data_IF_157890302711
#
_entry.id   IF_157890302711
#
_cell.length_a   1.000
_cell.length_b   1.000
_cell.length_c   1.000
_cell.angle_alpha   90.00
_cell.angle_beta   90.00
_cell.angle_gamma   90.00
#
_symmetry.space_group_name_H-M   'P 1'
#
loop_
_entity.id
_entity.type
_entity.pdbx_description
1 polymer ?
#
# COMPACT_ATOMS: atom_id res chain seq x y z
N UNK A 1 -10.00 8.48 0.62
CA UNK A 1 -10.61 7.83 1.48
C UNK A 1 -10.13 8.06 3.24
N UNK A 2 -8.87 8.09 3.30
CA UNK A 2 -8.52 7.91 4.56
C UNK A 2 -8.99 9.04 5.82
N UNK A 3 -8.96 10.59 4.82
CA UNK A 3 -9.27 12.29 5.39
C UNK A 3 -10.45 12.10 5.76
N UNK A 4 -11.44 11.99 4.87
CA UNK A 4 -12.89 12.08 4.70
C UNK A 4 -13.67 10.58 6.02
N UNK A 5 -12.86 9.66 6.35
CA UNK A 5 -13.50 8.52 7.30
C UNK A 5 -12.81 9.12 8.81
N UNK A 6 -11.75 9.41 8.77
CA UNK A 6 -11.49 10.40 10.01
C UNK A 6 -11.93 11.32 10.34
N UNK A 7 -11.97 12.40 9.67
CA UNK A 7 -13.26 13.10 9.95
C UNK A 7 -14.42 13.14 10.20
N UNK A 8 -15.17 12.11 9.30
CA UNK A 8 -16.67 11.62 10.22
C UNK A 8 -16.36 10.81 11.50
N UNK A 9 -15.54 10.12 12.01
CA UNK A 9 -15.26 9.30 12.99
C UNK A 9 -14.73 11.00 14.31
N UNK A 10 -14.55 11.45 13.95
CA UNK A 10 -13.91 12.52 14.67
C UNK A 10 -15.46 13.59 15.52
N UNK A 11 -15.71 13.86 13.97
CA UNK A 11 -16.83 14.12 14.16
C UNK A 11 -17.85 13.51 14.94
N UNK A 12 -18.38 12.58 15.04
CA UNK A 12 -18.91 11.06 15.51
C UNK A 12 -18.57 11.50 17.19
N UNK A 13 -17.44 11.52 17.46
CA UNK A 13 -17.00 11.69 18.74
C UNK A 13 -17.46 12.52 19.25
N UNK A 14 -16.52 13.71 18.94
CA UNK A 14 -17.12 14.86 19.13
C UNK A 14 -19.16 15.59 19.29
N UNK A 15 -19.40 14.88 19.14
CA UNK A 15 -20.81 14.72 18.87
C UNK A 15 -21.68 14.06 20.23
N UNK A 16 -20.75 12.85 20.81
CA UNK A 16 -21.23 12.01 21.74
C UNK A 16 -20.53 13.04 22.92
N UNK A 17 -19.35 13.49 22.42
CA UNK A 17 -18.72 14.15 23.81
C UNK A 17 -19.45 15.59 24.36
N UNK A 18 -20.03 16.12 22.89
CA UNK A 18 -20.24 17.52 23.73
C UNK A 18 -21.65 18.08 23.86
N UNK A 19 -22.50 17.05 23.09
CA UNK A 19 -23.97 17.27 22.93
C UNK A 19 -24.72 16.59 24.66
N UNK A 20 -25.78 17.49 25.17
CA UNK A 20 -26.28 16.94 26.67
C UNK A 20 -27.11 15.95 26.24
N UNK A 21 -26.93 14.63 27.69
CA UNK A 21 -28.04 13.56 26.92
C UNK A 21 -29.58 14.24 27.57
N UNK A 22 -29.96 14.75 26.68
CA UNK A 22 -31.32 14.50 26.63
C UNK A 22 -32.35 13.91 25.21
N UNK A 23 -33.47 13.62 25.18
CA UNK A 23 -34.47 12.77 24.28
C UNK A 23 -34.53 13.77 23.71
N UNK A 24 -34.35 15.50 22.93
CA UNK A 24 -34.15 15.83 22.01
C UNK A 24 -33.15 15.72 21.30
N UNK A 25 -32.26 15.44 21.91
CA UNK A 25 -30.65 15.30 21.55
C UNK A 25 -30.61 13.97 20.78
N UNK A 26 -30.52 13.16 21.52
CA UNK A 26 -30.89 12.17 21.07
C UNK A 26 -31.49 11.48 19.30
N UNK A 27 -32.52 12.09 19.19
CA UNK A 27 -32.97 12.54 18.00
C UNK A 27 -31.68 13.12 16.63
N UNK A 28 -31.14 14.14 17.39
CA UNK A 28 -30.19 14.65 16.34
C UNK A 28 -29.16 14.08 16.40
N UNK A 29 -28.32 13.15 17.50
CA UNK A 29 -27.36 12.20 16.80
C UNK A 29 -27.52 11.50 16.36
N UNK A 30 -28.57 10.29 16.07
CA UNK A 30 -29.21 9.67 15.52
C UNK A 30 -28.97 9.64 13.74
N UNK A 31 -29.56 11.10 13.66
CA UNK A 31 -29.73 11.73 12.15
C UNK A 31 -28.52 12.35 11.85
N UNK A 32 -27.96 12.98 12.43
CA UNK A 32 -26.08 13.35 12.17
C UNK A 32 -25.48 11.76 11.65
N UNK A 33 -25.20 10.80 12.71
CA UNK A 33 -25.28 10.29 12.65
C UNK A 33 -25.28 8.70 11.33
N UNK A 34 -26.56 8.94 11.14
CA UNK A 34 -27.10 8.54 9.64
C UNK A 34 -26.48 9.31 8.54
N UNK A 35 -26.39 10.41 8.37
CA UNK A 35 -26.23 11.52 7.37
C UNK A 35 -24.59 11.19 7.10
N UNK A 36 -23.70 11.35 7.99
CA UNK A 36 -22.15 10.85 8.03
C UNK A 36 -22.22 9.46 7.66
N UNK A 37 -22.95 8.11 7.78
CA UNK A 37 -22.27 7.36 7.38
C UNK A 37 -22.96 7.20 6.04
N UNK A 38 -24.18 7.68 5.39
CA UNK A 38 -24.67 8.14 3.89
C UNK A 38 -23.41 8.13 3.15
N UNK A 39 -22.30 9.24 3.46
CA UNK A 39 -21.61 9.43 2.70
C UNK A 39 -20.28 8.46 2.57
N UNK A 40 -20.59 7.95 3.39
CA UNK A 40 -18.91 6.49 4.11
C UNK A 40 -19.82 5.35 3.04
N UNK A 41 -21.39 5.28 2.90
CA UNK A 41 -21.92 4.05 2.34
C UNK A 41 -22.07 4.49 0.97
N UNK A 42 -22.51 5.48 0.30
CA UNK A 42 -21.73 5.85 -1.30
C UNK A 42 -20.27 5.81 -1.45
N UNK A 43 -19.48 6.13 -0.57
CA UNK A 43 -18.10 5.53 -1.21
C UNK A 43 -17.82 4.40 -0.92
N UNK A 44 -18.24 3.55 -0.60
CA UNK A 44 -18.31 2.43 -0.50
C UNK A 44 -18.70 1.89 -1.79
N UNK A 45 -20.17 1.99 -1.57
CA UNK A 45 -20.92 1.32 -2.90
C UNK A 45 -19.73 1.91 -4.45
N UNK A 46 -19.68 3.05 -4.62
CA UNK A 46 -18.93 3.58 -5.70
C UNK A 46 -17.54 2.61 -5.52
N UNK A 47 -17.00 2.73 -4.61
CA UNK A 47 -15.46 1.63 -4.41
C UNK A 47 -16.16 0.28 -5.32
N UNK A 48 -16.82 -0.55 -4.58
CA UNK A 48 -17.06 -1.69 -4.96
C UNK A 48 -17.49 -1.45 -6.49
N UNK A 49 -18.51 -0.91 -7.13
CA UNK A 49 -18.57 -0.99 -7.94
C UNK A 49 -17.73 -0.97 -8.88
N UNK A 50 -16.80 0.20 -8.98
CA UNK A 50 -15.21 0.22 -9.86
C UNK A 50 -14.71 -0.86 -9.72
N UNK A 51 -14.49 -1.56 -8.65
CA UNK A 51 -13.88 -3.25 -8.45
C UNK A 51 -14.58 -3.91 -9.32
N UNK A 52 -16.07 -4.03 -9.21
CA UNK A 52 -16.36 -4.91 -9.98
C UNK A 52 -16.24 -4.69 -11.41
N UNK A 53 -16.38 -3.54 -12.06
CA UNK A 53 -15.80 -2.98 -13.49
C UNK A 53 -14.49 -3.67 -13.86
N UNK A 54 -13.69 -3.16 -12.68
CA UNK A 54 -12.13 -3.74 -13.37
C UNK A 54 -12.36 -5.25 -13.39
N UNK A 55 -12.96 -6.17 -12.28
CA UNK A 55 -13.19 -7.27 -12.84
C UNK A 55 -13.61 -7.97 -14.10
N UNK A 56 -14.22 -6.86 -14.30
CA UNK A 56 -15.40 -7.32 -15.64
C UNK A 56 -14.35 -6.62 -16.82
N UNK A 57 -13.77 -5.78 -16.77
CA UNK A 57 -12.31 -5.46 -17.91
C UNK A 57 -10.91 -6.53 -17.84
N UNK A 58 -10.79 -6.94 -16.92
CA UNK A 58 -9.68 -8.31 -16.69
C UNK A 58 -10.72 -9.15 -17.31
N UNK A 59 -11.86 -9.77 -17.46
CA UNK A 59 -12.36 -10.78 -17.45
C UNK A 59 -12.82 -11.00 -19.21
N UNK A 60 -12.79 -9.61 -19.58
CA UNK A 60 -13.07 -9.16 -20.95
C UNK A 60 -12.34 -9.11 -21.62
N UNK A 61 -10.91 -9.00 -20.82
CA UNK A 61 -9.58 -8.06 -21.67
C UNK A 61 -9.16 -8.70 -22.78
N UNK A 62 -8.75 -8.03 -23.92
CA UNK A 62 -8.10 -8.38 -25.22
C UNK A 62 -7.38 -7.97 -25.59
N UNK A 63 -5.62 -7.98 -26.15
CA UNK A 63 -5.07 -8.08 -26.86
C UNK A 63 -5.19 -6.51 -27.79
N UNK A 64 -6.11 -7.21 -28.91
CA UNK A 64 -6.62 -6.38 -30.06
C UNK A 64 -7.25 -4.78 -30.15
N UNK A 65 -8.02 -4.80 -28.15
CA UNK A 65 -7.89 -3.25 -27.55
C UNK A 65 -7.96 -2.53 -26.91
N UNK A 66 -6.54 -3.24 -26.69
CA UNK A 66 -5.46 -1.98 -26.11
C UNK A 66 -5.36 -0.93 -26.95
N UNK A 67 -5.37 0.15 -26.59
CA UNK A 67 -5.28 1.23 -27.19
C UNK A 67 -3.65 1.61 -26.96
N UNK A 68 -2.64 2.13 -28.06
CA UNK A 68 -1.29 2.67 -28.34
C UNK A 68 -1.48 3.85 -28.57
N UNK A 69 -1.20 5.03 -27.83
CA UNK A 69 -0.81 6.25 -28.58
C UNK A 69 -0.13 6.66 -29.54
N UNK A 70 0.88 5.59 -30.04
CA UNK A 70 1.16 6.15 -31.36
C UNK A 70 0.15 5.18 -32.53
N UNK A 71 -0.86 4.75 -32.28
CA UNK A 71 -2.16 4.74 -33.11
C UNK A 71 -3.07 5.29 -33.05
N UNK A 72 -2.99 6.42 -32.15
CA UNK A 72 -4.41 7.73 -32.09
C UNK A 72 -3.21 8.71 -32.86
N UNK A 73 -2.06 8.78 -33.04
CA UNK A 73 -1.74 10.04 -34.07
C UNK A 73 -1.29 9.89 -35.19
N UNK A 74 -1.84 8.18 -35.60
CA UNK A 74 -1.75 7.79 -37.37
C UNK A 74 0.06 7.29 -37.24
N UNK A 75 0.31 6.81 -36.22
CA UNK A 75 1.96 6.40 -36.49
C UNK A 75 2.84 7.65 -36.96
N UNK A 76 2.38 8.90 -36.35
CA UNK A 76 3.31 10.28 -37.06
C UNK A 76 3.81 10.58 -35.66
N UNK A 77 5.39 11.44 -35.72
CA UNK A 77 5.55 11.82 -34.37
C UNK A 77 4.92 13.74 -34.61
N UNK A 78 5.29 14.48 -34.18
CA UNK A 78 5.49 15.89 -34.17
C UNK A 78 5.86 16.52 -35.53
N UNK A 79 6.99 16.33 -35.87
CA UNK A 79 7.59 16.25 -36.94
C UNK A 79 6.94 16.14 -38.38
N UNK A 80 5.98 14.89 -38.30
CA UNK A 80 5.68 14.03 -39.62
C UNK A 80 6.35 12.93 -39.68
N UNK A 81 7.15 12.54 -39.22
CA UNK A 81 8.24 11.19 -39.69
C UNK A 81 7.19 10.03 -38.61
N UNK A 82 7.28 8.90 -39.99
CA UNK A 82 6.34 7.51 -39.56
C UNK A 82 7.65 6.95 -38.80
N UNK A 83 6.79 6.64 -37.39
CA UNK A 83 7.29 6.26 -36.05
C UNK A 83 6.63 4.63 -36.02
N UNK A 84 7.55 3.54 -35.73
CA UNK A 84 6.95 2.22 -35.34
C UNK A 84 5.88 2.14 -34.72
N UNK A 85 4.78 1.28 -34.13
CA UNK A 85 3.94 0.55 -33.85
C UNK A 85 4.07 0.09 -32.36
N UNK A 86 3.78 1.16 -31.47
CA UNK A 86 4.55 0.62 -30.40
C UNK A 86 3.67 -1.22 -29.90
N UNK A 87 2.49 -1.08 -30.17
CA UNK A 87 1.84 -2.07 -30.26
C UNK A 87 2.58 -4.10 -30.95
N UNK A 88 3.00 -3.49 -31.97
CA UNK A 88 4.13 -4.46 -32.70
C UNK A 88 5.14 -4.73 -32.11
N UNK A 89 5.58 -3.82 -31.22
CA UNK A 89 7.24 -4.24 -30.53
C UNK A 89 6.33 -4.82 -29.47
N UNK A 90 6.06 -4.50 -28.52
CA UNK A 90 5.42 -4.90 -27.43
C UNK A 90 4.57 -6.70 -27.41
N UNK A 91 4.12 -6.75 -29.01
CA UNK A 91 3.43 -8.11 -28.96
C UNK A 91 4.92 -8.93 -29.25
N UNK A 92 5.71 -8.71 -30.41
CA UNK A 92 6.81 -9.63 -30.24
C UNK A 92 7.54 -9.57 -28.70
N UNK A 93 7.52 -9.10 -27.87
CA UNK A 93 8.16 -9.15 -26.44
C UNK A 93 7.02 -10.04 -25.58
N UNK A 94 5.74 -9.67 -25.84
CA UNK A 94 4.73 -11.23 -24.91
C UNK A 94 4.51 -12.10 -25.77
N UNK A 95 5.13 -11.90 -27.36
CA UNK A 95 5.05 -13.49 -27.91
C UNK A 95 6.41 -14.19 -27.14
N UNK A 96 7.53 -13.72 -26.71
CA UNK A 96 9.36 -14.05 -26.27
C UNK A 96 8.66 -13.93 -24.67
N UNK A 97 7.81 -13.37 -23.81
CA UNK A 97 7.73 -13.72 -22.42
C UNK A 97 6.66 -14.96 -22.36
N UNK A 98 5.51 -14.58 -22.85
CA UNK A 98 4.28 -15.52 -22.79
C UNK A 98 3.92 -16.61 -23.89
N UNK A 99 5.14 -16.56 -24.62
CA UNK A 99 4.86 -17.63 -26.06
C UNK A 99 3.97 -17.62 -27.15
N UNK A 100 2.55 -16.78 -26.52
CA UNK A 100 1.80 -15.98 -27.46
C UNK A 100 1.00 -15.53 -26.72
N UNK A 101 0.05 -14.29 -27.50
CA UNK A 101 -0.45 -13.68 -26.98
C UNK A 101 -1.79 -14.48 -26.70
N UNK A 102 -2.37 -14.67 -26.91
CA UNK A 102 -3.58 -16.01 -26.36
C UNK A 102 -3.09 -16.19 -25.14
N UNK A 103 -2.31 -16.85 -24.27
CA UNK A 103 -1.27 -17.09 -23.23
C UNK A 103 -1.44 -15.39 -22.34
N UNK A 104 -1.30 -14.81 -23.01
CA UNK A 104 -0.95 -13.54 -22.19
C UNK A 104 -2.63 -13.24 -21.49
N UNK A 105 -3.19 -13.06 -22.43
CA UNK A 105 -4.78 -12.73 -22.63
C UNK A 105 -5.35 -14.01 -21.40
N UNK A 106 -4.88 -15.39 -21.76
CA UNK A 106 -5.58 -16.08 -20.45
C UNK A 106 -4.80 -15.52 -19.03
N UNK A 107 -3.77 -15.06 -19.13
CA UNK A 107 -3.53 -15.28 -17.88
C UNK A 107 -3.61 -13.79 -17.23
N UNK A 108 -4.12 -13.04 -18.20
CA UNK A 108 -4.67 -11.59 -17.50
C UNK A 108 -6.68 -11.69 -16.80
N UNK A 109 -7.27 -12.86 -17.72
CA UNK A 109 -8.22 -13.21 -17.45
C UNK A 109 -8.70 -13.78 -15.65
N UNK A 110 -7.42 -14.96 -16.25
CA UNK A 110 -7.32 -15.71 -14.59
C UNK A 110 -6.38 -14.97 -13.47
N UNK A 111 -5.61 -15.52 -13.53
CA UNK A 111 -4.78 -15.10 -12.44
C UNK A 111 -4.04 -13.89 -12.19
N UNK A 112 -3.99 -12.88 -13.00
CA UNK A 112 -3.68 -11.42 -13.17
C UNK A 112 -5.67 -11.03 -11.86
N UNK A 113 -6.81 -11.03 -12.39
CA UNK A 113 -7.21 -11.11 -12.12
C UNK A 113 -8.11 -12.02 -10.74
N UNK A 114 -7.49 -12.77 -10.58
CA UNK A 114 -8.09 -13.77 -9.25
C UNK A 114 -7.14 -13.21 -8.06
N UNK A 115 -5.87 -12.75 -8.35
CA UNK A 115 -4.71 -12.05 -7.48
C UNK A 115 -5.43 -10.88 -7.39
N UNK A 116 -6.21 -9.95 -8.27
CA UNK A 116 -6.97 -8.70 -8.27
C UNK A 116 -7.57 -8.59 -6.87
N UNK A 117 -8.44 -9.55 -7.52
CA UNK A 117 -9.78 -9.98 -6.43
C UNK A 117 -9.12 -10.41 -5.23
N UNK A 118 -8.59 -11.17 -4.81
CA UNK A 118 -8.04 -11.65 -3.81
C UNK A 118 -7.45 -10.25 -2.75
N UNK A 119 -6.34 -10.04 -3.39
CA UNK A 119 -5.73 -8.34 -2.56
C UNK A 119 -6.95 -7.73 -2.47
N UNK A 120 -7.67 -6.78 -3.40
CA UNK A 120 -8.56 -5.72 -3.10
C UNK A 120 -10.06 -6.28 -2.15
N UNK A 121 -10.27 -7.55 -1.79
CA UNK A 121 -11.22 -8.28 -1.07
C UNK A 121 -10.48 -8.30 0.25
N UNK A 122 -9.16 -8.79 -0.02
CA UNK A 122 -8.82 -8.84 1.84
C UNK A 122 -8.29 -7.76 2.38
N UNK A 123 -8.41 -6.12 2.01
CA UNK A 123 -8.29 -4.86 2.81
C UNK A 123 -9.42 -5.18 3.83
N UNK A 124 -8.79 -4.98 5.30
CA UNK A 124 -9.33 -4.66 6.16
C UNK A 124 -10.92 -4.31 6.40
N UNK A 125 -11.11 -3.49 5.09
CA UNK A 125 -12.71 -2.65 5.16
C UNK A 125 -13.29 -3.90 4.08
N UNK A 126 -12.87 -4.86 4.11
CA UNK A 126 -13.73 -5.71 2.72
C UNK A 126 -15.25 -6.09 3.22
N UNK A 127 -16.43 -6.52 3.02
CA UNK A 127 -17.61 -6.47 2.80
C UNK A 127 -18.05 -7.53 4.04
N UNK A 128 -17.08 -7.99 4.51
CA UNK A 128 -17.40 -8.52 5.97
C UNK A 128 -17.68 -7.27 7.01
N UNK A 129 -16.80 -6.21 7.19
CA UNK A 129 -16.48 -4.84 7.78
C UNK A 129 -18.14 -4.36 7.57
N UNK A 130 -18.19 -4.50 6.75
CA UNK A 130 -19.75 -3.38 6.22
C UNK A 130 -21.02 -4.31 6.26
N UNK A 131 -20.90 -5.53 6.49
CA UNK A 131 -21.68 -6.17 6.80
C UNK A 131 -22.23 -6.11 8.59
N UNK A 132 -20.83 -6.28 9.26
CA UNK A 132 -20.68 -6.58 10.96
C UNK A 132 -21.17 -4.84 11.18
N UNK A 133 -20.89 -4.05 10.47
CA UNK A 133 -20.71 -2.85 10.74
C UNK A 133 -22.31 -1.94 10.62
N UNK A 134 -23.32 -2.75 9.58
CA UNK A 134 -24.40 -3.07 9.06
C UNK A 134 -25.84 -3.66 10.38
N UNK A 135 -24.97 -4.53 10.88
CA UNK A 135 -25.06 -5.73 11.79
C UNK A 135 -25.54 -5.06 13.14
N UNK A 136 -24.30 -4.58 13.52
CA UNK A 136 -23.86 -3.68 14.54
C UNK A 136 -24.73 -2.50 14.65
N UNK A 137 -25.24 -1.82 13.54
CA UNK A 137 -26.27 -0.82 13.93
C UNK A 137 -27.15 -0.82 14.14
N UNK A 138 -27.68 -2.01 13.34
CA UNK A 138 -29.09 -3.10 13.64
C UNK A 138 -29.27 -3.08 15.04
N UNK A 139 -28.19 -3.49 15.62
CA UNK A 139 -28.20 -4.03 17.00
C UNK A 139 -28.58 -2.76 17.90
N UNK A 140 -27.42 -1.52 17.78
CA UNK A 140 -27.84 -0.16 18.87
C UNK A 140 -29.19 0.12 18.47
N UNK A 141 -29.73 0.41 17.16
CA UNK A 141 -31.04 0.84 16.94
C UNK A 141 -32.33 0.00 17.46
N UNK A 142 -31.83 -1.17 17.41
CA UNK A 142 -32.94 -1.98 18.28
C UNK A 142 -32.75 -1.92 20.25
N UNK A 143 -31.89 -1.96 20.21
CA UNK A 143 -31.39 -1.53 21.76
C UNK A 143 -31.95 -0.22 22.17
N UNK A 144 -31.52 0.71 21.60
CA UNK A 144 -31.76 2.27 21.76
C UNK A 144 -33.81 2.23 21.59
N UNK A 145 -34.35 1.30 20.62
CA UNK A 145 -35.73 1.60 20.25
C UNK A 145 -36.66 0.99 21.63
N UNK A 146 -35.97 -0.58 22.11
CA UNK A 146 -36.60 -1.28 22.89
C UNK A 146 -36.41 -1.04 24.48
N UNK A 147 -35.17 -0.63 24.27
CA UNK A 147 -34.74 -0.80 25.52
C UNK A 147 -34.74 1.02 26.28
N UNK A 148 -34.97 2.15 25.57
CA UNK A 148 -34.44 2.98 26.08
C UNK A 148 -35.95 4.23 26.19
N UNK A 149 -36.91 3.78 26.31
CA UNK A 149 -38.41 4.79 26.61
C UNK A 149 -39.68 3.92 26.95
N UNK A 150 -40.01 3.62 28.18
CA UNK A 150 -41.06 3.59 29.14
C UNK A 150 -42.26 4.24 28.51
N UNK A 151 -42.17 5.42 27.44
CA UNK A 151 -43.00 6.58 27.02
C UNK A 151 -43.04 6.62 25.63
N UNK A 152 -42.14 6.03 25.03
CA UNK A 152 -41.90 6.12 23.43
C UNK A 152 -43.50 6.10 22.99
N UNK A 153 -44.42 5.68 22.96
CA UNK A 153 -45.30 5.43 22.74
C UNK A 153 -46.63 6.74 22.96
N UNK A 154 -46.26 7.38 24.59
CA UNK A 154 -47.14 8.80 25.10
C UNK A 154 -46.06 10.04 24.12
N UNK A 155 -44.99 10.15 23.96
CA UNK A 155 -44.33 10.98 23.46
C UNK A 155 -44.62 11.24 21.97
N UNK A 156 -44.72 9.84 21.51
CA UNK A 156 -45.27 10.02 19.51
C UNK A 156 -46.82 10.39 19.87
N UNK A 157 -47.27 10.43 20.62
CA UNK A 157 -48.83 11.22 21.03
C UNK A 157 -48.63 12.85 21.19
N UNK A 158 -47.48 12.86 21.84
CA UNK A 158 -47.68 14.29 22.12
C UNK A 158 -46.96 15.13 21.54
N UNK A 159 -46.20 14.45 20.43
CA UNK A 159 -45.40 15.43 19.58
C UNK A 159 -46.16 15.64 18.12
N UNK A 160 -47.20 14.68 17.95
CA UNK A 160 -48.63 14.85 17.16
C UNK A 160 -49.01 16.05 16.83
N UNK A 161 -49.27 17.60 17.94
CA UNK A 161 -49.79 18.43 18.30
C UNK A 161 -49.27 19.55 17.58
N UNK A 162 -47.32 19.76 16.90
CA UNK A 162 -47.34 21.24 16.62
C UNK A 162 -45.82 20.68 15.52
N UNK A 163 -46.32 19.75 14.28
CA UNK A 163 -45.59 19.68 13.57
C UNK A 163 -46.20 18.94 11.98
N UNK A 164 -46.88 19.83 11.70
CA UNK A 164 -47.43 19.80 10.57
C UNK A 164 -46.33 20.15 9.15
N UNK A 165 -45.08 20.42 9.22
CA UNK A 165 -44.61 21.16 8.47
C UNK A 165 -43.00 20.40 7.59
N UNK A 166 -43.20 19.24 9.04
CA UNK A 166 -41.88 17.72 8.26
C UNK A 166 -42.31 16.46 7.85
N UNK A 167 -43.41 16.32 7.55
CA UNK A 167 -44.09 14.84 7.60
C UNK A 167 -43.75 14.44 6.23
N UNK A 168 -43.52 15.60 5.29
CA UNK A 168 -43.52 15.22 4.47
C UNK A 168 -41.50 14.47 3.17
N UNK A 169 -41.07 15.37 4.23
CA UNK A 169 -39.38 14.96 4.22
C UNK A 169 -38.62 14.08 5.47
N UNK A 170 -39.66 13.58 6.51
CA UNK A 170 -39.26 12.59 7.08
C UNK A 170 -40.07 11.06 6.57
N UNK A 171 -41.50 11.56 5.54
CA UNK A 171 -41.65 10.12 4.95
C UNK A 171 -40.79 9.85 3.51
N UNK A 172 -40.49 10.85 3.02
CA UNK A 172 -39.90 10.21 1.72
C UNK A 172 -38.28 9.71 2.10
N UNK A 173 -37.72 10.07 3.52
CA UNK A 173 -36.46 9.49 4.04
C UNK A 173 -36.78 8.01 4.36
N UNK A 174 -37.80 7.67 5.23
CA UNK A 174 -38.58 6.77 5.61
C UNK A 174 -39.12 5.85 4.40
N UNK A 175 -39.09 6.22 3.71
CA UNK A 175 -39.96 5.51 2.58
C UNK A 175 -38.93 5.21 1.59
N UNK A 176 -37.51 6.42 1.12
CA UNK A 176 -36.45 5.69 0.60
C UNK A 176 -35.79 4.05 1.35
N UNK A 177 -35.71 4.87 2.80
CA UNK A 177 -34.94 3.84 3.87
C UNK A 177 -35.62 2.35 3.78
N UNK A 178 -37.19 2.67 3.71
CA UNK A 178 -37.76 1.50 3.53
C UNK A 178 -38.29 0.53 2.52
N UNK A 179 -37.79 1.12 1.20
CA UNK A 179 -37.76 0.87 -0.13
C UNK A 179 -36.63 0.08 0.34
N UNK A 180 -35.64 0.80 0.59
CA UNK A 180 -34.21 -0.36 0.35
C UNK A 180 -34.12 -1.38 1.38
N UNK A 181 -35.05 -1.07 2.38
CA UNK A 181 -35.18 -2.09 3.72
C UNK A 181 -36.21 -2.99 2.81
N UNK A 182 -37.59 -3.14 2.40
CA UNK A 182 -38.26 -3.84 1.45
C UNK A 182 -37.86 -4.33 0.63
N UNK A 183 -37.08 -4.31 -0.14
CA UNK A 183 -36.52 -4.60 -1.03
C UNK A 183 -35.41 -6.19 -0.27
N UNK A 184 -35.01 -5.63 0.71
CA UNK A 184 -34.08 -7.03 1.19
C UNK A 184 -35.29 -7.69 2.70
N UNK A 185 -36.14 -7.25 3.30
CA UNK A 185 -36.83 -8.03 3.88
C UNK A 185 -37.54 -8.49 3.48
N UNK A 186 -38.55 -8.37 2.07
CA UNK A 186 -39.56 -8.93 1.02
C UNK A 186 -38.61 -10.06 0.45
N UNK A 187 -37.53 -9.99 0.26
CA UNK A 187 -36.85 -11.09 -0.04
C UNK A 187 -36.64 -12.48 1.03
N UNK A 188 -36.59 -11.90 2.23
CA UNK A 188 -36.32 -12.50 3.55
C UNK A 188 -37.39 -13.05 4.12
N UNK A 189 -38.55 -12.39 4.07
CA UNK A 189 -40.28 -12.33 4.61
C UNK A 189 -41.00 -13.70 4.28
N UNK A 190 -40.65 -13.27 2.66
CA UNK A 190 -41.08 -14.26 1.40
C UNK A 190 -40.86 -15.87 1.59
N UNK A 191 -39.94 -15.99 2.45
CA UNK A 191 -39.42 -17.31 2.98
C UNK A 191 -39.92 -17.53 4.49
N UNK A 192 -41.17 -16.84 5.04
CA UNK A 192 -41.25 -17.22 6.81
C UNK A 192 -42.42 -16.90 7.08
N UNK A 193 -42.97 -15.68 6.53
CA UNK A 193 -44.44 -15.82 7.23
C UNK A 193 -45.92 -16.19 6.65
N UNK A 194 -46.15 -17.31 6.59
CA UNK A 194 -47.65 -18.26 6.51
C UNK A 194 -48.23 -18.36 7.59
N UNK A 195 -47.97 -18.67 8.86
CA UNK A 195 -48.05 -19.16 10.08
C UNK A 195 -48.87 -18.64 11.11
N UNK A 196 -48.82 -17.45 11.50
CA UNK A 196 -49.80 -16.94 12.31
C UNK A 196 -50.07 -15.34 12.84
N UNK A 197 -51.24 -15.19 12.75
CA UNK A 197 -51.84 -14.29 12.83
C UNK A 197 -53.48 -14.13 12.57
N UNK A 198 -54.46 -14.58 13.14
CA UNK A 198 -55.85 -14.29 12.87
C UNK A 198 -56.67 -14.57 14.03
N UNK A 199 -56.58 -15.22 15.05
CA UNK A 199 -57.21 -16.23 16.46
C UNK A 199 -57.68 -15.17 17.79
N UNK A 200 -57.01 -13.98 17.82
CA UNK A 200 -57.70 -13.64 19.32
C UNK A 200 -58.50 -12.14 19.50
N UNK A 201 -59.27 -11.70 18.69
CA UNK A 201 -60.40 -11.03 18.83
C UNK A 201 -61.72 -11.45 19.10
N UNK A 202 -62.45 -12.59 19.62
CA UNK A 202 -63.82 -12.71 20.18
C UNK A 202 -63.85 -13.74 21.26
N UNK A 203 -63.36 -13.55 22.08
CA UNK A 203 -63.78 -13.71 23.37
C UNK A 203 -63.73 -13.14 24.29
N UNK A 204 -64.54 -12.43 24.81
CA UNK A 204 -64.82 -11.78 26.64
C UNK A 204 -66.15 -11.13 26.32
N UNK A 205 -66.86 -12.07 26.96
CA UNK A 205 -68.67 -11.73 27.12
C UNK A 205 -68.77 -12.06 28.64
N UNK A 206 -68.11 -13.00 29.79
CA UNK A 206 -68.49 -13.40 31.03
C UNK A 206 -67.32 -12.66 31.68
N UNK A 207 -68.02 -11.87 32.72
CA UNK A 207 -67.49 -11.05 34.10
C UNK A 207 -66.29 -12.29 34.49
N UNK A 208 -66.40 -13.16 34.75
CA UNK A 208 -65.36 -14.02 35.50
C UNK A 208 -64.15 -14.39 34.46
N UNK A 209 -64.23 -14.22 33.56
CA UNK A 209 -63.28 -14.27 32.33
C UNK A 209 -62.51 -13.34 32.42
N UNK A 210 -62.85 -11.78 32.17
CA UNK A 210 -62.44 -10.90 32.36
C UNK A 210 -61.53 -10.33 33.87
N UNK A 211 -62.09 -11.13 35.05
CA UNK A 211 -61.25 -10.80 36.44
C UNK A 211 -60.19 -11.96 35.92
N UNK A 212 -60.17 -13.51 35.36
CA UNK A 212 -59.55 -14.08 35.47
C UNK A 212 -57.99 -13.53 34.28
N UNK A 213 -58.76 -13.05 33.34
CA UNK A 213 -57.77 -12.86 32.47
C UNK A 213 -57.10 -11.07 33.01
N UNK A 214 -57.80 -10.55 34.25
CA UNK A 214 -56.90 -9.13 35.35
C UNK A 214 -55.71 -9.89 35.75
N UNK A 215 -55.73 -11.40 36.41
CA UNK A 215 -55.24 -11.85 37.20
C UNK A 215 -54.03 -12.53 36.93
N UNK A 216 -54.27 -12.91 35.13
CA UNK A 216 -53.07 -13.27 34.43
C UNK A 216 -52.45 -12.22 33.99
N UNK A 217 -52.71 -11.08 33.49
CA UNK A 217 -52.15 -9.81 32.84
C UNK A 217 -51.52 -8.93 34.49
N UNK A 218 -51.96 -9.12 35.32
CA UNK A 218 -50.85 -8.89 36.96
C UNK A 218 -49.97 -9.88 36.96
N UNK A 219 -50.37 -11.30 37.13
CA UNK A 219 -48.89 -11.52 36.93
C UNK A 219 -48.06 -11.83 35.99
N UNK A 220 -47.99 -11.28 34.83
CA UNK A 220 -47.74 -11.21 34.07
C UNK A 220 -46.64 -10.02 34.33
N UNK A 221 -47.15 -8.85 34.47
CA UNK A 221 -46.87 -7.56 34.59
C UNK A 221 -45.75 -7.98 36.07
N UNK A 222 -46.07 -8.45 36.68
CA UNK A 222 -45.23 -8.74 38.23
C UNK A 222 -43.84 -9.58 37.31
N UNK A 223 -44.06 -10.26 36.77
CA UNK A 223 -42.51 -11.30 36.21
C UNK A 223 -42.15 -10.09 35.14
N UNK A 224 -42.69 -9.58 34.26
CA UNK A 224 -41.89 -8.46 33.55
C UNK A 224 -41.17 -7.31 34.47
N UNK A 225 -41.78 -7.02 35.67
CA UNK A 225 -41.20 -5.50 36.78
C UNK A 225 -39.95 -6.55 37.25
N UNK A 226 -39.49 -7.91 37.66
CA UNK A 226 -38.63 -8.93 38.10
C UNK A 226 -37.81 -8.81 36.78
N UNK A 227 -38.02 -9.21 35.61
CA UNK A 227 -37.40 -9.32 34.22
C UNK A 227 -36.72 -7.74 34.24
N UNK A 228 -37.26 -6.72 34.64
CA UNK A 228 -36.82 -5.20 34.12
C UNK A 228 -35.34 -5.00 35.27
N UNK A 229 -35.48 -5.58 36.11
CA UNK A 229 -34.83 -5.32 37.66
C UNK A 229 -33.53 -6.01 37.35
N UNK A 230 -33.62 -7.24 37.00
CA UNK A 230 -32.32 -7.70 36.56
C UNK A 230 -31.78 -7.54 35.22
N UNK A 231 -32.60 -7.07 34.18
CA UNK A 231 -31.71 -6.24 33.74
C UNK A 231 -31.21 -4.77 33.85
N UNK A 232 -31.74 -4.20 34.65
CA UNK A 232 -30.98 -2.83 35.60
C UNK A 232 -29.71 -3.34 35.90
N UNK A 233 -29.71 -4.83 36.89
CA UNK A 233 -28.51 -4.93 36.74
C UNK A 233 -27.26 -5.31 36.50
N UNK A 234 -27.49 -5.96 35.23
CA UNK A 234 -27.13 -6.32 34.20
C UNK A 234 -26.53 -4.99 33.64
N UNK A 235 -27.23 -4.01 33.34
CA UNK A 235 -26.57 -2.85 32.82
C UNK A 235 -26.05 -2.32 33.45
N UNK A 236 -25.97 -2.34 34.78
CA UNK A 236 -25.46 -0.94 35.81
C UNK A 236 -23.65 -2.49 35.81
N UNK A 237 -23.74 -3.62 36.06
CA UNK A 237 -22.12 -4.82 35.82
C UNK A 237 -21.58 -4.33 34.86
N UNK A 238 -22.04 -4.41 33.65
CA UNK A 238 -21.64 -3.85 32.60
C UNK A 238 -20.93 -2.62 31.93
N UNK A 239 -21.80 -1.75 32.79
CA UNK A 239 -21.54 -0.31 33.02
C UNK A 239 -20.02 -0.40 33.56
N UNK A 240 -19.89 -1.42 34.81
CA UNK A 240 -18.87 -1.42 35.56
C UNK A 240 -17.67 -2.11 34.96
N UNK A 241 -17.89 -3.13 34.15
CA UNK A 241 -17.20 -4.00 33.23
C UNK A 241 -16.21 -2.67 31.86
N UNK A 242 -17.24 -1.81 31.87
CA UNK A 242 -17.00 -0.87 30.72
C UNK A 242 -15.98 0.47 31.39
N UNK A 243 -16.17 0.74 32.81
CA UNK A 243 -15.22 1.41 33.34
C UNK A 243 -13.64 0.94 33.47
N UNK A 244 -13.65 -0.22 34.15
CA UNK A 244 -12.57 -1.37 34.35
C UNK A 244 -11.73 -1.49 33.29
N UNK A 245 -12.20 -1.41 32.15
CA UNK A 245 -11.72 -1.68 30.57
C UNK A 245 -11.19 -0.45 29.87
N UNK A 246 -11.71 0.51 30.35
CA UNK A 246 -11.61 1.69 29.65
C UNK A 246 -10.06 1.90 31.00
N UNK A 247 -10.25 2.17 32.02
CA UNK A 247 -9.05 2.58 32.83
C UNK A 247 -7.63 1.83 32.49
N UNK A 248 -8.04 0.24 32.38
CA UNK A 248 -7.08 -0.79 31.73
C UNK A 248 -6.43 -0.17 30.51
N UNK A 249 -7.21 0.38 29.54
CA UNK A 249 -6.45 0.78 28.44
C UNK A 249 -5.52 2.43 28.20
N UNK A 250 -6.49 2.98 29.56
CA UNK A 250 -5.81 4.32 29.87
C UNK A 250 -4.18 3.72 30.10
N UNK A 251 -3.87 3.07 31.12
CA UNK A 251 -2.90 2.36 32.26
C UNK A 251 -1.75 2.00 30.78
N UNK A 252 -2.63 1.09 29.98
CA UNK A 252 -1.31 0.50 28.61
C UNK A 252 -1.35 1.58 27.90
N UNK A 253 -2.03 2.52 27.85
CA UNK A 253 -1.69 3.48 26.89
C UNK A 253 -0.26 4.45 27.47
N UNK A 254 -0.60 4.84 28.77
CA UNK A 254 0.47 5.75 29.54
C UNK A 254 1.78 4.43 29.07
N UNK A 255 2.12 3.46 29.47
CA UNK A 255 3.03 2.73 28.98
C UNK A 255 3.63 2.74 28.22
N UNK A 256 3.08 2.47 26.78
CA UNK A 256 3.18 2.61 25.31
C UNK A 256 3.79 3.99 25.39
N UNK A 257 3.39 5.45 25.80
CA UNK A 257 3.83 6.84 25.77
C UNK A 257 5.36 6.41 26.72
N UNK A 258 5.21 6.10 27.68
CA UNK A 258 6.83 6.29 28.23
C UNK A 258 7.69 5.39 27.58
N UNK A 259 7.11 4.08 27.13
CA UNK A 259 8.43 3.46 26.50
C UNK A 259 8.65 4.02 24.86
N UNK A 260 8.03 4.41 24.52
CA UNK A 260 7.84 5.48 22.90
C UNK A 260 9.05 6.57 23.43
N UNK A 261 8.39 7.27 24.49
CA UNK A 261 9.84 8.32 25.29
C UNK A 261 11.35 7.65 25.31
N UNK A 262 11.28 6.63 26.35
CA UNK A 262 12.39 6.21 26.02
C UNK A 262 13.31 5.84 24.91
N UNK A 263 12.31 5.12 24.10
CA UNK A 263 13.30 4.68 22.18
C UNK A 263 13.37 6.38 21.96
N UNK A 264 12.67 6.80 21.74
CA UNK A 264 12.95 8.30 21.45
C UNK A 264 14.32 8.83 21.99
N UNK A 265 14.52 9.02 23.23
CA UNK A 265 16.10 9.51 23.62
C UNK A 265 17.17 8.49 23.53
N UNK A 266 17.15 6.75 23.48
CA UNK A 266 18.21 6.47 22.75
C UNK A 266 18.10 6.72 21.40
N UNK A 267 17.36 6.92 20.51
CA UNK A 267 17.78 7.13 19.46
C UNK A 267 18.08 8.24 18.97
N UNK A 268 17.88 9.41 19.92
CA UNK A 268 18.45 10.71 19.49
C UNK A 268 20.15 10.78 20.66
N UNK A 269 19.96 10.18 21.34
CA UNK A 269 21.59 9.64 21.75
C UNK A 269 22.84 8.83 20.81
N UNK A 270 22.23 7.52 20.33
CA UNK A 270 22.54 7.09 19.34
C UNK A 270 23.23 8.00 18.16
N UNK A 271 22.04 8.99 17.69
CA UNK A 271 22.60 9.98 16.20
C UNK A 271 23.50 11.01 16.78
N UNK A 272 23.48 11.30 18.48
CA UNK A 272 24.99 12.38 18.97
C UNK A 272 26.00 11.74 18.61
N UNK A 273 26.42 10.50 19.00
CA UNK A 273 27.27 9.57 19.15
C UNK A 273 27.61 9.22 17.29
N UNK A 274 27.12 9.17 16.73
CA UNK A 274 26.92 9.04 15.33
C UNK A 274 27.94 10.17 14.56
N UNK A 275 27.03 11.47 15.00
CA UNK A 275 27.67 12.69 13.91
C UNK A 275 28.60 12.54 15.38
N UNK A 276 29.16 12.53 16.68
CA UNK A 276 30.68 12.81 17.06
C UNK A 276 31.75 11.73 16.56
N UNK A 277 31.46 10.64 16.27
CA UNK A 277 32.13 9.64 15.34
C UNK A 277 32.11 10.52 14.16
N UNK A 278 31.85 10.56 13.31
CA UNK A 278 32.00 11.18 11.53
C UNK A 278 32.73 12.59 11.76
N UNK A 279 32.38 13.27 12.89
CA UNK A 279 33.47 14.44 13.11
C UNK A 279 34.91 13.88 13.85
N UNK A 280 35.17 12.92 14.33
CA UNK A 280 36.48 12.35 15.02
C UNK A 280 37.04 11.65 13.21
N UNK A 281 36.06 11.06 12.57
CA UNK A 281 36.13 10.08 11.61
C UNK A 281 37.12 11.60 10.62
N UNK A 282 35.90 12.65 10.14
CA UNK A 282 36.44 13.61 9.38
C UNK A 282 38.23 14.30 9.65
N UNK A 283 38.08 14.58 11.28
CA UNK A 283 39.22 15.01 11.66
C UNK A 283 40.14 14.25 11.75
N UNK A 284 40.16 12.95 11.09
CA UNK A 284 41.61 12.03 11.09
C UNK A 284 41.83 12.10 9.99
N UNK A 285 40.70 12.35 8.75
CA UNK A 285 40.77 12.36 7.54
C UNK A 285 42.09 13.55 6.94
N UNK A 286 41.77 14.70 7.51
CA UNK A 286 42.75 16.16 7.76
C UNK A 286 43.51 16.03 8.45
N UNK A 287 43.71 15.31 9.31
CA UNK A 287 45.68 14.97 10.34
C UNK A 287 46.61 13.71 9.29
N UNK A 288 45.97 12.98 8.40
CA UNK A 288 46.72 11.77 8.29
C UNK A 288 47.16 11.76 7.00
N UNK A 289 48.12 13.01 6.28
CA UNK A 289 48.60 12.61 5.06
C UNK A 289 49.82 12.14 5.24
N UNK A 290 49.91 10.94 5.99
CA UNK A 290 51.18 10.63 5.76
C UNK A 290 51.74 9.14 6.60
N UNK A 291 50.90 8.45 7.42
CA UNK A 291 50.63 7.45 8.11
C UNK A 291 50.00 6.26 7.85
N UNK A 292 48.24 6.09 7.28
CA UNK A 292 47.43 5.22 6.87
C UNK A 292 47.14 5.08 5.79
N UNK A 293 47.80 5.14 4.50
CA UNK A 293 47.65 4.73 3.37
C UNK A 293 47.57 3.17 3.18
N UNK A 294 46.98 2.50 3.36
CA UNK A 294 46.66 0.90 2.95
C UNK A 294 47.40 0.28 2.35
N UNK A 295 48.97 -0.15 2.18
CA UNK A 295 49.28 -0.95 1.11
C UNK A 295 48.35 -2.21 0.75
N UNK A 296 47.99 -1.50 -0.67
CA UNK A 296 47.30 -3.17 -0.71
C UNK A 296 47.59 -4.42 -1.54
N UNK A 297 48.91 -4.71 -1.74
CA UNK A 297 49.72 -5.61 -2.00
C UNK A 297 49.93 -6.37 -0.44
N UNK A 298 50.97 -6.11 0.00
CA UNK A 298 50.72 -6.61 1.73
C UNK A 298 49.65 -6.44 2.36
N UNK A 299 48.50 -6.08 1.93
CA UNK A 299 46.75 -6.42 2.02
C UNK A 299 46.92 -8.10 1.58
N UNK A 300 46.72 -7.98 0.14
CA UNK A 300 46.54 -8.99 -0.50
C UNK A 300 47.30 -10.13 -0.26
N UNK A 301 48.91 -10.26 0.22
CA UNK A 301 49.61 -10.83 0.66
C UNK A 301 49.19 -11.75 2.19
N UNK A 302 48.55 -11.04 2.98
CA UNK A 302 48.42 -11.33 4.25
C UNK A 302 47.41 -11.76 4.75
N UNK A 303 46.33 -11.54 3.60
CA UNK A 303 45.02 -12.21 3.65
C UNK A 303 44.65 -13.64 3.09
N UNK A 304 44.00 -14.19 4.30
CA UNK A 304 43.41 -15.50 4.30
C UNK A 304 41.69 -15.74 3.51
N UNK A 305 41.99 -15.84 1.81
CA UNK A 305 40.70 -16.05 1.61
C UNK A 305 40.55 -15.09 0.89
N UNK A 306 39.28 -15.12 0.15
CA UNK A 306 38.63 -14.48 -1.39
C UNK A 306 38.32 -13.01 -0.82
N UNK A 307 39.06 -11.99 -2.02
CA UNK A 307 38.60 -10.66 -1.54
C UNK A 307 37.12 -10.44 -2.09
N UNK A 308 36.36 -9.49 -1.21
CA UNK A 308 35.04 -9.79 -0.28
C UNK A 308 34.67 -8.53 -1.70
N UNK A 309 35.47 -7.23 -1.22
CA UNK A 309 34.52 -5.84 -2.06
C UNK A 309 36.06 -5.55 -3.09
N UNK A 310 35.34 -4.78 -4.02
CA UNK A 310 35.73 -3.83 -5.22
C UNK A 310 37.05 -2.65 -4.21
N UNK A 311 38.15 -2.70 -4.41
CA UNK A 311 38.86 -1.53 -3.93
C UNK A 311 39.27 -0.89 -4.83
N UNK A 312 39.37 0.50 -4.90
CA UNK A 312 40.10 1.40 -6.29
C UNK A 312 41.66 1.96 -5.50
N UNK A 313 42.56 1.24 -6.15
CA UNK A 313 44.04 1.17 -5.71
C UNK A 313 44.50 2.41 -6.03
N UNK A 314 45.35 3.20 -5.22
CA UNK A 314 45.94 4.67 -6.02
C UNK A 314 46.72 4.01 -6.77
N UNK A 315 47.52 5.06 -7.66
CA UNK A 315 48.31 4.91 -8.99
C UNK A 315 49.68 4.77 -8.35
N UNK A 316 50.16 5.33 -7.71
CA UNK A 316 51.43 5.56 -7.02
C UNK A 316 51.83 3.86 -6.43
N UNK A 317 51.00 3.60 -5.94
CA UNK A 317 50.72 1.82 -5.30
C UNK A 317 51.00 1.03 -6.40
N UNK A 318 50.07 0.97 -7.56
CA UNK A 318 50.31 0.41 -9.17
C UNK A 318 51.72 0.62 -9.72
N UNK A 319 52.32 1.68 -9.55
CA UNK A 319 53.67 2.08 -10.26
C UNK A 319 54.91 1.25 -9.15
N UNK A 320 54.72 1.57 -7.88
CA UNK A 320 55.58 0.72 -7.10
C UNK A 320 55.25 -1.00 -7.63
N UNK A 321 53.93 -1.63 -7.64
CA UNK A 321 54.21 -2.49 -8.01
C UNK A 321 53.75 -3.17 -9.37
N UNK A 322 54.41 -2.28 -10.22
CA UNK A 322 53.60 -2.43 -11.85
C UNK A 322 53.60 -4.00 -12.42
N UNK A 323 54.63 -4.68 -12.12
CA UNK A 323 55.02 -6.09 -12.56
C UNK A 323 54.09 -6.79 -12.13
N UNK A 324 53.04 -6.74 -11.23
CA UNK A 324 52.03 -7.43 -10.86
C UNK A 324 50.76 -6.95 -11.52
N UNK A 325 50.72 -6.19 -12.48
CA UNK A 325 49.69 -5.18 -12.80
C UNK A 325 49.66 -5.59 -14.03
N UNK A 326 50.96 -5.79 -14.99
CA UNK A 326 51.03 -5.89 -16.58
C UNK A 326 50.06 -6.73 -16.94
N UNK A 327 49.97 -7.97 -16.16
CA UNK A 327 49.48 -9.45 -16.68
C UNK A 327 47.61 -9.14 -16.81
N UNK A 328 46.99 -8.09 -15.98
CA UNK A 328 46.08 -7.61 -15.98
C UNK A 328 45.56 -6.59 -16.69
N UNK A 329 46.32 -5.53 -16.84
CA UNK A 329 46.04 -4.30 -17.73
C UNK A 329 46.05 -5.00 -19.00
N UNK A 330 47.20 -5.89 -19.54
CA UNK A 330 47.21 -6.46 -21.00
C UNK A 330 45.45 -7.03 -21.28
N UNK A 331 45.24 -7.89 -20.16
CA UNK A 331 44.23 -8.76 -20.44
C UNK A 331 42.81 -8.02 -20.87
N UNK A 332 42.80 -7.00 -19.83
CA UNK A 332 41.36 -5.94 -20.55
C UNK A 332 42.07 -4.80 -21.75
N UNK A 333 43.00 -4.54 -21.48
CA UNK A 333 42.91 -3.58 -23.21
C UNK A 333 42.93 -4.87 -23.98
N UNK A 334 43.59 -5.96 -24.50
CA UNK A 334 43.05 -7.33 -25.48
C UNK A 334 41.76 -7.23 -25.93
N UNK A 335 41.07 -7.51 -24.53
CA UNK A 335 39.72 -7.89 -24.77
C UNK A 335 38.45 -6.95 -24.97
N UNK A 336 38.83 -5.35 -24.32
CA UNK A 336 38.78 -4.48 -25.87
C UNK A 336 39.35 -3.95 -26.43
N UNK A 337 40.14 -4.47 -27.87
CA UNK A 337 40.84 -4.42 -28.70
C UNK A 337 39.91 -5.58 -29.39
N UNK A 338 39.75 -6.72 -29.04
CA UNK A 338 39.19 -8.18 -29.51
C UNK A 338 37.68 -8.05 -29.69
N UNK A 339 36.78 -7.74 -28.62
CA UNK A 339 35.49 -6.74 -29.26
C UNK A 339 35.29 -5.61 -29.36
N UNK A 340 36.32 -4.93 -30.22
CA UNK A 340 35.80 -4.15 -31.57
C UNK A 340 35.62 -2.48 -30.70
N UNK A 341 35.71 -2.80 -29.34
CA UNK A 341 35.31 -1.41 -28.53
C UNK A 341 36.40 -0.58 -28.99
N UNK A 342 38.24 -1.14 -28.67
CA UNK A 342 38.56 0.09 -29.19
C UNK A 342 39.72 -0.53 -30.48
N UNK A 343 40.20 0.96 -31.34
CA UNK A 343 41.15 0.17 -32.25
C UNK A 343 42.15 1.09 -32.55
N UNK A 344 42.95 0.07 -32.69
CA UNK A 344 44.59 0.72 -33.22
C UNK A 344 44.47 1.65 -34.35
N UNK A 345 45.39 3.20 -34.05
CA UNK A 345 45.91 3.96 -35.38
C UNK A 345 46.71 4.33 -34.85
N UNK A 346 47.27 4.88 -36.71
CA UNK A 346 48.46 5.08 -36.51
C UNK A 346 48.62 6.06 -36.11
N UNK A 347 49.96 6.78 -35.79
CA UNK A 347 50.14 8.33 -34.72
C UNK A 347 49.82 9.29 -36.24
N UNK A 348 50.32 8.79 -37.89
CA UNK A 348 50.00 9.60 -38.72
C UNK A 348 48.52 9.56 -39.14
N UNK A 349 47.75 8.56 -39.21
CA UNK A 349 46.14 8.48 -38.79
C UNK A 349 45.52 9.36 -37.95
N UNK A 350 46.22 9.47 -36.68
CA UNK A 350 45.53 10.12 -35.30
C UNK A 350 45.81 11.57 -36.20
N UNK A 351 46.81 12.07 -36.26
CA UNK A 351 47.14 13.29 -36.46
C UNK A 351 46.55 14.31 -38.19
N UNK A 352 46.24 13.56 -38.86
CA UNK A 352 45.48 13.52 -40.13
C UNK A 352 43.42 13.50 -39.45
N UNK A 353 43.00 12.70 -38.94
CA UNK A 353 41.41 12.47 -38.43
C UNK A 353 41.78 13.66 -37.38
N UNK A 354 42.51 14.31 -36.53
CA UNK A 354 42.56 15.33 -35.61
C UNK A 354 42.28 16.93 -36.52
N UNK A 355 43.54 16.96 -37.32
CA UNK A 355 43.47 18.25 -38.34
C UNK A 355 41.99 18.12 -39.27
N UNK A 356 41.10 16.97 -39.75
CA UNK A 356 40.36 16.62 -40.82
C UNK A 356 38.66 16.69 -39.13
N UNK A 357 39.09 17.63 -38.11
CA UNK A 357 38.11 17.31 -37.01
C UNK A 357 36.98 16.09 -36.57
N UNK A 358 37.39 15.15 -37.37
CA UNK A 358 36.78 13.87 -37.37
C UNK A 358 36.98 12.66 -35.80
N UNK A 359 37.79 13.10 -35.11
CA UNK A 359 38.06 13.13 -34.00
C UNK A 359 38.61 13.93 -33.03
N UNK A 360 37.92 13.51 -31.59
CA UNK A 360 38.59 14.17 -30.47
C UNK A 360 39.35 13.56 -29.41
N UNK A 361 40.39 14.44 -29.28
CA UNK A 361 41.39 14.22 -28.33
C UNK A 361 41.22 14.06 -26.90
N UNK A 362 41.11 12.70 -25.84
CA UNK A 362 40.86 12.87 -24.41
C UNK A 362 41.70 12.55 -23.39
N UNK A 363 42.41 12.75 -22.78
CA UNK A 363 43.39 12.23 -21.97
C UNK A 363 43.32 11.10 -21.43
N UNK A 364 43.85 9.94 -21.14
CA UNK A 364 43.16 8.26 -20.35
C UNK A 364 43.32 8.80 -19.00
N UNK A 365 42.45 8.38 -18.63
CA UNK A 365 42.51 7.86 -17.07
C UNK A 365 42.38 6.49 -16.46
N UNK A 366 43.40 5.87 -16.07
CA UNK A 366 43.28 4.80 -15.81
C UNK A 366 42.71 4.85 -14.15
N UNK A 367 41.91 3.69 -13.53
CA UNK A 367 41.45 3.50 -12.09
C UNK A 367 41.83 1.86 -12.77
N UNK A 368 42.19 1.51 -11.66
CA UNK A 368 43.17 0.20 -10.94
C UNK A 368 41.96 -0.27 -9.80
N UNK A 369 41.56 -1.04 -10.08
CA UNK A 369 40.51 -1.92 -8.88
C UNK A 369 40.79 -3.25 -8.88
N UNK A 370 40.98 -3.53 -7.72
CA UNK A 370 40.57 -5.63 -6.85
C UNK A 370 39.36 -5.45 -7.01
N UNK A 371 39.16 -7.13 -8.05
CA UNK A 371 37.80 -7.17 -7.93
C UNK A 371 37.61 -8.59 -7.17
N UNK A 372 36.93 -8.97 -6.86
CA UNK A 372 36.46 -10.47 -5.93
C UNK A 372 36.51 -11.75 -7.20
N UNK A 373 36.55 -12.25 -6.87
CA UNK A 373 36.90 -13.58 -8.21
C UNK A 373 35.58 -13.56 -8.80
N UNK A 374 35.53 -14.53 -10.02
CA UNK A 374 34.50 -14.45 -10.95
C UNK A 374 33.95 -16.44 -10.54
N UNK A 375 34.71 -17.43 -10.34
CA UNK A 375 34.33 -18.78 -10.08
C UNK A 375 34.22 -19.00 -9.27
N UNK A 376 33.43 -19.95 -8.93
CA UNK A 376 32.43 -20.32 -7.30
C UNK A 376 33.52 -20.65 -6.44
N UNK A 377 32.69 -20.35 -5.05
CA UNK A 377 33.23 -20.36 -3.89
C UNK A 377 32.78 -18.92 -2.75
N UNK A 378 32.20 -17.61 -3.63
CA UNK A 378 31.74 -16.25 -3.45
C UNK A 378 30.41 -15.63 -2.90
N UNK A 379 30.94 -15.51 -1.53
CA UNK A 379 29.71 -14.70 -1.05
C UNK A 379 30.15 -13.01 -1.38
N UNK A 380 29.20 -12.36 -1.91
CA UNK A 380 29.15 -11.29 -2.33
C UNK A 380 28.02 -10.67 -1.33
N UNK A 381 28.08 -9.62 -0.48
CA UNK A 381 27.54 -8.93 0.04
C UNK A 381 25.99 -8.09 -0.15
N UNK A 382 25.25 -9.08 0.18
CA UNK A 382 23.87 -8.59 -0.07
C UNK A 382 22.97 -7.55 0.43
N UNK A 383 23.60 -6.59 0.90
CA UNK A 383 22.70 -5.80 1.90
C UNK A 383 21.51 -4.83 1.41
N UNK A 384 22.18 -3.89 0.44
CA UNK A 384 20.99 -3.14 -0.18
C UNK A 384 20.14 -4.02 -1.12
N UNK A 385 20.86 -5.42 -1.80
CA UNK A 385 19.53 -6.01 -2.76
C UNK A 385 18.70 -6.76 -1.75
N UNK A 386 19.08 -7.06 -0.07
CA UNK A 386 18.27 -7.55 0.62
C UNK A 386 17.14 -6.65 0.66
N UNK A 387 17.70 -4.94 1.54
CA UNK A 387 16.92 -4.57 1.40
C UNK A 387 15.61 -3.81 0.54
N UNK A 388 16.24 -4.20 -0.47
CA UNK A 388 15.11 -3.93 -1.87
C UNK A 388 14.07 -4.86 -1.87
N UNK A 389 15.24 -5.82 -1.59
CA UNK A 389 14.01 -7.88 -1.90
C UNK A 389 12.98 -7.68 -0.59
N UNK A 390 13.27 -6.90 0.53
CA UNK A 390 12.51 -7.29 1.85
C UNK A 390 11.50 -5.69 1.43
N UNK A 391 11.80 -4.58 0.85
CA UNK A 391 10.73 -3.77 0.88
C UNK A 391 9.90 -4.33 -0.58
N UNK A 392 10.50 -4.80 -1.49
CA UNK A 392 9.84 -5.35 -2.74
C UNK A 392 8.61 -6.48 -1.67
N UNK A 393 9.39 -7.54 -1.29
CA UNK A 393 8.68 -8.81 -0.30
C UNK A 393 7.28 -7.71 0.11
N UNK A 394 7.27 -6.62 1.05
CA UNK A 394 6.45 -5.99 2.19
C UNK A 394 5.77 -4.73 1.27
N UNK A 395 6.10 -5.27 -0.51
CA UNK A 395 5.27 -3.89 -1.20
C UNK A 395 4.47 -5.19 -2.09
N UNK A 396 4.36 -6.49 -2.17
CA UNK A 396 3.98 -7.41 -2.98
C UNK A 396 4.53 -7.62 -4.14
N UNK A 397 5.59 -6.66 -4.65
CA UNK A 397 6.41 -6.44 -6.09
C UNK A 397 6.43 -8.14 -6.60
N UNK A 398 6.30 -8.13 -7.94
CA UNK A 398 7.05 -9.44 -8.15
C UNK A 398 8.40 -8.72 -9.45
N UNK A 399 9.41 -8.92 -9.05
CA UNK A 399 10.71 -8.21 -9.98
C UNK A 399 11.68 -9.54 -10.46
N UNK A 400 12.01 -9.08 -11.78
CA UNK A 400 13.25 -9.71 -12.22
C UNK A 400 14.40 -9.23 -12.22
N UNK A 401 15.88 -9.52 -12.12
CA UNK A 401 16.95 -8.46 -11.80
C UNK A 401 17.76 -9.26 -13.02
N UNK A 402 18.19 -8.76 -13.86
CA UNK A 402 19.09 -8.81 -15.20
C UNK A 402 20.41 -8.39 -15.14
N UNK A 403 21.54 -8.69 -15.01
CA UNK A 403 22.15 -7.46 -15.02
C UNK A 403 23.06 -7.62 -16.38
N UNK A 404 22.77 -6.50 -17.03
CA UNK A 404 23.48 -6.81 -18.63
C UNK A 404 25.23 -6.18 -18.40
N UNK A 405 26.09 -7.26 -18.41
CA UNK A 405 27.35 -7.02 -18.67
C UNK A 405 28.19 -6.72 -19.41
N UNK A 406 29.00 -5.12 -19.33
CA UNK A 406 28.84 -4.47 -20.73
C UNK A 406 28.00 -4.00 -21.44
N UNK A 407 26.62 -3.38 -20.85
CA UNK A 407 25.44 -2.69 -21.22
C UNK A 407 26.43 -1.38 -22.15
N UNK A 408 26.95 -0.82 -21.85
CA UNK A 408 27.05 0.38 -22.56
C UNK A 408 28.81 -0.03 -23.43
N UNK A 409 29.18 -1.29 -23.74
CA UNK A 409 29.55 -1.77 -24.73
C UNK A 409 29.15 -2.21 -26.03
N UNK A 410 27.73 -2.88 -25.56
CA UNK A 410 26.82 -3.46 -26.37
C UNK A 410 26.16 -2.58 -27.45
N UNK A 411 26.29 -0.87 -26.70
CA UNK A 411 25.84 0.13 -27.79
C UNK A 411 26.55 -0.12 -28.91
N UNK A 412 25.73 0.42 -29.84
CA UNK A 412 26.82 0.78 -31.57
C UNK A 412 26.67 2.44 -31.29
N UNK A 413 28.12 3.12 -31.28
CA UNK A 413 28.48 3.96 -31.67
C UNK A 413 27.85 4.78 -32.91
N UNK A 414 27.17 5.96 -32.23
CA UNK A 414 26.16 6.62 -33.35
C UNK A 414 27.05 7.35 -34.40
N UNK A 415 26.63 7.24 -35.91
CA UNK A 415 27.88 8.07 -37.23
C UNK A 415 27.65 9.12 -37.08
N UNK A 416 27.32 10.10 -36.65
CA UNK A 416 26.85 11.20 -36.58
C UNK A 416 27.79 12.07 -35.03
N UNK A 417 27.67 11.54 -33.79
CA UNK A 417 28.58 11.33 -32.99
C UNK A 417 29.81 11.75 -33.04
N UNK A 418 30.90 12.22 -32.67
CA UNK A 418 32.27 12.77 -32.37
C UNK A 418 33.05 11.42 -31.96
N UNK A 419 33.70 10.99 -32.69
CA UNK A 419 34.92 9.90 -32.24
C UNK A 419 35.50 10.64 -31.23
N UNK A 420 36.14 9.70 -30.21
CA UNK A 420 37.32 10.30 -29.25
C UNK A 420 38.66 9.26 -29.47
N UNK A 421 39.53 10.14 -29.54
CA UNK A 421 40.79 9.43 -29.19
C UNK A 421 41.52 9.26 -28.28
N UNK A 422 42.29 8.23 -27.78
CA UNK A 422 43.06 8.52 -26.34
C UNK A 422 44.08 8.39 -26.65
N UNK A 423 45.10 8.82 -26.03
CA UNK A 423 46.28 8.68 -25.44
C UNK A 423 47.20 7.45 -24.61
N UNK A 424 47.67 6.49 -25.05
CA UNK A 424 47.90 5.80 -23.72
C UNK A 424 48.75 6.09 -22.80
N UNK A 425 48.32 6.41 -21.10
CA UNK A 425 48.38 6.79 -20.48
C UNK A 425 50.04 7.04 -20.05
N UNK A 426 51.03 7.64 -19.46
CA UNK A 426 52.44 7.61 -19.63
C UNK A 426 52.82 7.02 -18.27
N UNK A 427 52.06 5.88 -17.93
CA UNK A 427 52.23 5.26 -16.73
C UNK A 427 53.07 3.51 -17.24
N UNK A 428 52.59 3.33 -18.51
CA UNK A 428 52.82 2.21 -19.07
C UNK A 428 54.10 2.45 -20.48
N UNK A 429 55.18 2.70 -20.10
CA UNK A 429 56.30 3.09 -21.15
C UNK A 429 57.19 2.17 -21.18
#
# INVERSE_FOLDING_TARGET
MSFLMTTTVVLALLFETCLPDTDEVALLRIFLFALGNCTNIYLFQRLWQTIMEAKEQFGNFTWQKVTCRCCSINHRDPKGNVIPCDREILEGCVVQWYGSVKQLELSVRTDVRDVFMAQVTRFPLGYQWLASLLYNQKLELMIHLELGCPYAADALEKVRAPVYRLDKFFKILLELWFRGWRLFVWVYLMQQKHVMFQNNIEILQNKRDVELAIGDLEDRAARLRDLLEEEEIMCEEYRRMGQVARDTLGDARAQVCEFLEGVHEELVGLERQRTTACLRAARATSTTTSSDQIDYEEMLNSMEGDLKIVHTVPIEQVKRNLSRWVDAIRKEVTALLESGTLRRISLSEAKQLEKDSKVMFAPAKCVFTLKPPQEAGKRTSTDALRLSLVIAALRCWLGAVSDITGAFLLASWPPDLPKYGIYPPRVVK
#
